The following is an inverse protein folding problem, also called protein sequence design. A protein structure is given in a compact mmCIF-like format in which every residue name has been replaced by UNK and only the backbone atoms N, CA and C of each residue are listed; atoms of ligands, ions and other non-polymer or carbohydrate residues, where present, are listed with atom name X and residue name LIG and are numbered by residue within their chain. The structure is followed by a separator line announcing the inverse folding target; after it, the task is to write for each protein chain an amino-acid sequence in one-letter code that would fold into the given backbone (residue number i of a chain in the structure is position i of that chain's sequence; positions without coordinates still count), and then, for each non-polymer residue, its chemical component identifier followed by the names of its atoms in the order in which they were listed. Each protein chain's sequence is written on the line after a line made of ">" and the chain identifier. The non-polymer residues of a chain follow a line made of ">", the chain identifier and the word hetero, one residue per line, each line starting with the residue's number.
data_IF_417047025477
#
_entry.id   IF_417047025477
#
_cell.length_a   1.000
_cell.length_b   1.000
_cell.length_c   1.000
_cell.angle_alpha   90.00
_cell.angle_beta   90.00
_cell.angle_gamma   90.00
#
_symmetry.space_group_name_H-M   'P 1'
#
loop_
_entity.id
_entity.type
_entity.pdbx_description
1 polymer ?
#
# COMPACT_ATOMS: atom_id res chain seq x y z
N UNK A 1 -35.14 -2.97 16.69
CA UNK A 1 -33.97 -2.13 17.53
C UNK A 1 -33.01 -2.04 16.55
N UNK A 2 -32.54 -0.66 16.82
CA UNK A 2 -31.62 -0.13 15.70
C UNK A 2 -30.48 -0.95 15.95
N UNK A 3 -29.33 -1.37 15.54
CA UNK A 3 -27.91 -1.17 16.36
C UNK A 3 -27.44 -0.17 15.82
N UNK A 4 -27.10 0.41 17.10
CA UNK A 4 -26.11 1.44 17.13
C UNK A 4 -24.73 1.42 16.26
N UNK A 5 -24.52 1.41 15.36
CA UNK A 5 -23.56 1.59 14.40
C UNK A 5 -22.46 2.38 15.15
N UNK A 6 -21.00 1.76 15.43
CA UNK A 6 -20.03 2.40 15.79
C UNK A 6 -19.32 3.27 15.26
N UNK A 7 -20.03 4.40 14.96
CA UNK A 7 -19.29 5.72 14.11
C UNK A 7 -17.67 6.21 14.58
N UNK A 8 -16.63 5.30 14.78
CA UNK A 8 -15.46 5.71 14.65
C UNK A 8 -15.51 7.03 13.97
N UNK A 9 -15.52 8.15 14.24
CA UNK A 9 -15.53 9.12 13.70
C UNK A 9 -13.36 9.50 13.03
N UNK A 10 -12.95 9.48 12.60
CA UNK A 10 -11.86 9.35 12.35
C UNK A 10 -11.10 10.57 13.38
N UNK A 11 -9.94 10.55 13.36
CA UNK A 11 -9.18 11.28 14.08
C UNK A 11 -9.45 13.05 13.29
N UNK A 12 -9.53 14.06 13.30
CA UNK A 12 -10.23 15.31 12.22
C UNK A 12 -9.34 15.25 11.07
N UNK A 13 -10.18 15.10 9.84
CA UNK A 13 -9.67 14.96 8.57
C UNK A 13 -9.01 15.98 8.47
N UNK A 14 -7.71 16.24 7.81
CA UNK A 14 -7.14 17.27 8.07
C UNK A 14 -7.82 18.17 6.84
N UNK A 15 -8.41 19.60 6.97
CA UNK A 15 -8.43 20.78 6.03
C UNK A 15 -7.82 21.58 5.43
N UNK A 16 -7.77 21.70 3.48
CA UNK A 16 -7.03 22.63 3.03
C UNK A 16 -6.98 24.37 3.17
N UNK A 17 -6.10 24.50 3.70
CA UNK A 17 -5.79 26.23 3.99
C UNK A 17 -6.70 26.80 2.56
N UNK A 18 -7.39 27.94 2.56
CA UNK A 18 -7.54 28.85 1.77
C UNK A 18 -6.53 28.94 0.30
N UNK A 19 -5.64 29.53 0.70
CA UNK A 19 -3.84 29.38 0.32
C UNK A 19 -3.66 28.01 -0.32
N UNK A 20 -3.85 27.07 0.02
CA UNK A 20 -3.70 25.55 -0.52
C UNK A 20 -4.61 25.51 -1.69
N UNK A 21 -6.15 25.73 -1.07
CA UNK A 21 -7.05 25.45 -2.14
C UNK A 21 -6.50 26.48 -3.59
N UNK A 22 -6.12 27.46 -3.16
CA UNK A 22 -5.79 28.57 -4.80
C UNK A 22 -4.67 28.01 -4.88
N UNK A 23 -3.45 27.40 -4.86
CA UNK A 23 -2.42 26.73 -5.58
C UNK A 23 -2.80 25.24 -5.94
N UNK A 24 -3.90 24.76 -5.35
CA UNK A 24 -4.62 23.59 -6.35
C UNK A 24 -5.31 24.16 -7.04
N UNK A 25 -5.97 25.13 -7.36
CA UNK A 25 -6.76 25.81 -8.74
C UNK A 25 -5.92 26.15 -9.79
N UNK A 26 -4.59 26.63 -9.17
CA UNK A 26 -3.52 27.09 -10.12
C UNK A 26 -3.07 25.63 -11.49
N UNK A 27 -2.87 24.55 -10.77
CA UNK A 27 -2.62 23.23 -11.57
C UNK A 27 -4.08 22.44 -11.67
N UNK A 28 -5.16 22.51 -11.24
CA UNK A 28 -6.48 21.41 -11.18
C UNK A 28 -7.32 22.29 -12.06
N UNK A 29 -8.18 21.27 -12.68
CA UNK A 29 -9.25 21.85 -13.12
C UNK A 29 -10.63 21.94 -11.99
N UNK A 30 -11.52 22.96 -12.16
CA UNK A 30 -12.40 22.65 -11.07
C UNK A 30 -13.74 21.92 -12.02
N UNK A 31 -14.65 21.45 -11.41
CA UNK A 31 -15.56 20.37 -11.82
C UNK A 31 -16.62 20.75 -10.75
N UNK A 32 -18.05 20.00 -11.34
CA UNK A 32 -19.28 19.59 -10.52
C UNK A 32 -19.35 18.50 -10.95
N UNK A 33 -20.15 17.70 -9.65
CA UNK A 33 -20.91 16.34 -10.05
C UNK A 33 -22.24 16.97 -9.03
N UNK A 34 -23.30 15.64 -9.03
CA UNK A 34 -24.48 15.58 -8.79
C UNK A 34 -24.52 14.66 -7.75
N UNK A 35 -25.71 15.00 -6.60
CA UNK A 35 -26.88 13.86 -5.99
C UNK A 35 -26.35 12.25 -6.57
N UNK A 36 -25.44 11.26 -6.09
CA UNK A 36 -26.01 10.00 -6.51
C UNK A 36 -24.31 9.40 -7.29
N UNK A 37 -23.65 11.14 -8.10
CA UNK A 37 -22.62 10.41 -8.82
C UNK A 37 -21.72 10.09 -7.76
N UNK A 38 -20.80 9.30 -8.34
CA UNK A 38 -19.00 8.95 -8.07
C UNK A 38 -18.28 9.21 -8.58
N UNK A 39 -17.15 9.35 -7.62
CA UNK A 39 -15.81 10.42 -8.57
C UNK A 39 -15.04 9.28 -8.14
N UNK A 40 -15.22 8.59 -7.90
CA UNK A 40 -14.08 7.08 -8.36
C UNK A 40 -15.20 6.44 -7.25
N UNK A 41 -14.63 4.86 -8.05
CA UNK A 41 -15.48 3.39 -7.57
C UNK A 41 -14.13 2.58 -6.90
N UNK A 42 -14.77 1.83 -6.33
CA UNK A 42 -14.05 0.72 -6.06
C UNK A 42 -13.65 -0.14 -7.20
N UNK A 43 -12.20 -0.89 -7.46
CA UNK A 43 -11.74 -1.14 -8.45
C UNK A 43 -10.89 -0.37 -9.27
N UNK A 44 -11.26 1.24 -9.52
CA UNK A 44 -10.47 2.16 -10.22
C UNK A 44 -9.14 1.72 -9.51
N UNK A 45 -8.09 2.37 -10.84
CA UNK A 45 -6.97 2.08 -10.65
C UNK A 45 -6.09 3.83 -10.69
N UNK A 46 -6.96 4.58 -11.59
CA UNK A 46 -6.94 6.15 -11.78
C UNK A 46 -7.57 7.01 -11.64
N UNK A 47 -7.24 8.01 -10.71
CA UNK A 47 -8.39 8.90 -10.07
C UNK A 47 -7.75 10.00 -9.88
N UNK A 48 -7.95 11.45 -9.81
CA UNK A 48 -7.34 12.34 -9.58
C UNK A 48 -7.53 12.33 -8.22
N UNK A 49 -6.48 13.62 -7.96
CA UNK A 49 -6.84 13.93 -6.28
C UNK A 49 -7.65 14.89 -6.24
N UNK A 50 -8.96 15.53 -5.70
CA UNK A 50 -10.08 15.73 -5.32
C UNK A 50 -10.03 17.12 -4.18
N UNK A 51 -9.77 18.44 -4.04
CA UNK A 51 -9.60 19.45 -3.24
C UNK A 51 -11.74 19.87 -3.40
N UNK A 52 -12.20 19.73 -2.34
CA UNK A 52 -14.11 19.52 -2.28
C UNK A 52 -14.06 21.66 -1.79
N UNK A 53 -14.56 21.83 -2.61
CA UNK A 53 -14.79 23.68 -2.47
C UNK A 53 -15.90 23.71 -2.32
N UNK A 54 -17.61 22.81 -2.76
CA UNK A 54 -18.57 23.14 -1.41
C UNK A 54 -19.22 21.52 -1.76
N UNK A 55 -20.01 21.64 -0.92
CA UNK A 55 -21.10 20.55 -1.21
C UNK A 55 -20.56 19.37 -0.08
N UNK A 56 -21.15 17.74 -0.38
CA UNK A 56 -20.58 16.74 0.63
C UNK A 56 -20.39 15.63 -0.13
N UNK A 57 -19.33 14.35 0.14
CA UNK A 57 -19.24 13.13 -0.34
C UNK A 57 -18.81 12.24 0.69
N UNK A 58 -19.46 10.73 0.83
CA UNK A 58 -19.44 10.23 1.44
C UNK A 58 -18.55 8.43 0.81
N UNK A 59 -17.40 8.46 1.55
CA UNK A 59 -16.75 7.14 1.43
C UNK A 59 -17.67 6.28 1.63
N UNK A 60 -18.07 4.92 1.10
CA UNK A 60 -19.05 3.46 1.27
C UNK A 60 -18.18 2.71 0.85
N UNK A 61 -18.20 1.64 1.46
CA UNK A 61 -17.83 0.29 1.20
C UNK A 61 -18.71 -0.51 0.18
N UNK A 62 -18.22 -1.81 0.14
CA UNK A 62 -18.56 -2.34 -1.12
C UNK A 62 -20.29 -2.99 -0.91
N UNK A 63 -20.99 -2.80 0.28
CA UNK A 63 -22.23 -2.63 0.46
C UNK A 63 -23.32 -1.77 0.62
N UNK A 64 -22.43 -0.42 0.42
CA UNK A 64 -22.87 0.52 0.24
C UNK A 64 -23.10 1.85 1.95
N UNK A 65 -22.16 0.86 2.88
CA UNK A 65 -22.06 1.57 3.91
C UNK A 65 -21.56 2.74 4.05
N UNK A 66 -22.13 3.93 4.78
CA UNK A 66 -21.27 4.73 4.53
C UNK A 66 -19.74 4.44 5.79
N UNK A 67 -18.68 5.00 5.23
CA UNK A 67 -17.75 4.86 6.39
C UNK A 67 -17.31 6.15 7.31
N UNK A 68 -17.26 7.39 6.04
CA UNK A 68 -16.53 8.74 6.32
C UNK A 68 -17.36 10.11 5.49
N UNK A 69 -17.52 10.89 5.74
CA UNK A 69 -18.06 11.41 5.18
C UNK A 69 -17.22 13.11 5.13
N UNK A 70 -16.80 13.47 3.84
CA UNK A 70 -16.13 14.54 3.58
C UNK A 70 -17.01 15.79 3.19
N UNK A 71 -16.52 17.31 3.13
CA UNK A 71 -17.56 18.16 3.08
C UNK A 71 -16.20 19.49 2.77
N UNK A 72 -16.87 20.47 2.72
CA UNK A 72 -15.97 21.92 2.18
C UNK A 72 -14.55 22.03 2.64
N UNK A 73 -13.38 22.22 1.82
CA UNK A 73 -11.95 22.22 2.54
C UNK A 73 -11.24 20.96 2.70
N UNK A 74 -12.29 19.62 2.53
CA UNK A 74 -11.47 18.34 2.49
C UNK A 74 -11.34 18.04 1.03
N UNK A 75 -9.94 17.05 1.46
CA UNK A 75 -9.54 16.26 -0.33
C UNK A 75 -9.82 14.53 0.09
N UNK A 76 -9.81 14.48 -1.07
CA UNK A 76 -9.75 12.70 -1.66
C UNK A 76 -8.73 12.50 -2.50
N UNK A 77 -8.55 11.15 -2.60
CA UNK A 77 -7.65 10.77 -4.04
C UNK A 77 -6.09 10.45 -3.52
N UNK A 78 -5.45 10.78 -2.24
CA UNK A 78 -4.48 10.64 -1.72
C UNK A 78 -4.03 9.08 -1.85
N UNK A 79 -4.94 8.37 -1.19
CA UNK A 79 -4.38 7.12 -1.08
C UNK A 79 -3.84 6.27 -1.89
N UNK A 80 -3.76 6.91 -3.18
CA UNK A 80 -3.36 5.93 -4.75
C UNK A 80 -2.49 6.97 -5.12
N UNK A 81 -2.49 7.94 -4.92
CA UNK A 81 -1.61 9.39 -4.95
C UNK A 81 0.21 8.58 -4.92
N UNK A 82 0.46 7.86 -4.19
CA UNK A 82 1.65 7.53 -3.98
C UNK A 82 1.85 5.85 -4.41
N UNK A 83 1.31 5.36 -4.46
CA UNK A 83 1.20 3.53 -4.19
C UNK A 83 0.64 3.25 -6.23
N UNK A 84 -0.18 3.92 -6.41
CA UNK A 84 -1.11 3.44 -7.69
C UNK A 84 -2.04 2.00 -7.73
N UNK A 85 -2.21 1.63 -5.95
CA UNK A 85 -3.34 0.75 -5.59
C UNK A 85 -4.47 1.06 -6.42
N UNK A 86 -5.23 -0.24 -6.20
CA UNK A 86 -6.58 0.21 -6.66
C UNK A 86 -7.62 0.31 -5.76
N UNK A 87 -7.99 1.30 -5.49
CA UNK A 87 -9.04 1.53 -4.56
C UNK A 87 -10.59 0.61 -4.08
N UNK A 88 -10.26 0.68 -2.82
CA UNK A 88 -10.87 -0.16 -1.84
C UNK A 88 -12.43 0.20 -1.50
N UNK A 89 -12.35 1.22 -1.68
CA UNK A 89 -14.14 1.86 -1.34
C UNK A 89 -14.23 3.01 -2.63
N UNK A 90 -15.38 3.28 -2.54
CA UNK A 90 -16.37 4.35 -3.49
C UNK A 90 -16.70 6.02 -2.99
N UNK A 91 -16.21 6.45 -3.29
CA UNK A 91 -16.64 8.26 -3.40
C UNK A 91 -17.61 8.34 -3.79
N UNK A 92 -19.08 8.64 -3.24
CA UNK A 92 -20.29 8.50 -3.49
C UNK A 92 -20.65 10.08 -2.84
N UNK A 93 -21.40 11.25 -4.13
CA UNK A 93 -21.61 12.62 -3.80
C UNK A 93 -23.02 12.46 -3.23
N UNK A 94 -23.26 13.06 -2.13
CA UNK A 94 -24.29 12.72 -1.29
C UNK A 94 -25.18 14.73 -1.34
N UNK A 95 -24.39 15.28 -1.44
CA UNK A 95 -24.86 16.82 -2.15
C UNK A 95 -24.24 17.12 -3.37
N UNK A 96 -24.99 17.85 -4.21
CA UNK A 96 -24.20 18.13 -5.18
C UNK A 96 -22.95 19.02 -5.09
N UNK A 97 -21.86 18.87 -5.57
CA UNK A 97 -20.55 19.47 -5.03
C UNK A 97 -19.59 20.09 -6.26
N UNK A 98 -19.14 20.99 -5.76
CA UNK A 98 -17.84 21.67 -6.30
C UNK A 98 -16.60 21.58 -6.06
N UNK A 99 -15.92 20.87 -7.11
CA UNK A 99 -14.27 20.64 -7.03
C UNK A 99 -13.29 20.62 -7.43
N UNK A 100 -12.25 20.92 -7.03
CA UNK A 100 -10.89 20.47 -8.09
C UNK A 100 -10.18 19.63 -8.19
N UNK A 101 -10.24 19.02 -9.41
CA UNK A 101 -9.78 17.58 -9.70
C UNK A 101 -8.35 17.80 -10.30
N UNK A 102 -7.09 17.59 -10.15
CA UNK A 102 -5.66 17.54 -10.12
C UNK A 102 -5.28 16.26 -10.24
N UNK A 103 -5.06 16.08 -11.68
CA UNK A 103 -4.20 14.64 -11.86
C UNK A 103 -2.89 14.59 -11.22
N UNK A 104 -2.71 13.25 -11.69
CA UNK A 104 -1.46 12.27 -10.36
C UNK A 104 -0.03 13.04 -10.70
N UNK A 105 0.13 13.54 -11.77
CA UNK A 105 1.47 13.94 -12.42
C UNK A 105 1.47 15.38 -11.61
N UNK A 106 0.75 16.28 -11.78
CA UNK A 106 0.62 17.81 -10.96
C UNK A 106 0.79 17.61 -9.40
N UNK A 107 0.22 16.56 -9.18
CA UNK A 107 -0.01 17.01 -7.68
C UNK A 107 1.09 16.89 -7.17
N UNK A 108 1.62 15.56 -7.66
CA UNK A 108 2.95 14.80 -7.14
C UNK A 108 4.08 16.08 -6.95
N UNK A 109 3.81 16.95 -8.78
CA UNK A 109 4.80 17.58 -8.67
C UNK A 109 4.79 18.58 -7.48
N UNK A 110 3.63 19.38 -7.15
CA UNK A 110 3.20 20.19 -6.28
C UNK A 110 3.44 19.86 -4.89
N UNK A 111 3.19 18.80 -4.44
CA UNK A 111 3.67 18.19 -3.32
C UNK A 111 5.26 17.96 -3.33
N UNK A 112 6.09 18.21 -4.36
CA UNK A 112 7.30 18.29 -4.24
C UNK A 112 7.95 19.57 -3.78
N UNK A 113 7.30 20.64 -4.19
CA UNK A 113 7.45 21.92 -3.76
C UNK A 113 7.43 22.78 -3.14
N UNK A 114 5.88 22.05 -2.34
CA UNK A 114 5.00 22.86 -0.89
C UNK A 114 5.09 21.66 -0.08
N UNK A 115 5.84 22.14 0.78
CA UNK A 115 6.16 20.79 2.02
C UNK A 115 5.18 20.95 3.10
N UNK A 116 4.42 22.26 3.25
CA UNK A 116 3.14 22.25 4.49
C UNK A 116 2.00 21.55 3.63
N UNK A 117 1.89 21.43 2.13
CA UNK A 117 0.73 20.75 1.39
C UNK A 117 1.10 18.84 1.57
N UNK A 118 2.87 18.95 1.23
CA UNK A 118 2.98 17.35 1.39
C UNK A 118 2.86 16.54 2.82
N UNK A 119 3.16 17.67 3.75
CA UNK A 119 3.11 17.01 5.27
C UNK A 119 1.63 16.62 5.58
N UNK A 120 0.73 17.60 5.16
CA UNK A 120 -0.93 17.59 5.31
C UNK A 120 -0.95 16.29 4.26
N UNK A 121 -0.85 16.18 3.55
CA UNK A 121 -1.67 15.12 2.72
C UNK A 121 -1.28 13.61 3.18
N UNK A 122 0.39 13.97 2.80
CA UNK A 122 1.24 12.79 3.57
C UNK A 122 0.49 11.86 4.88
N UNK A 123 0.16 13.24 6.09
CA UNK A 123 -0.34 12.77 7.48
C UNK A 123 -1.56 12.10 7.37
N UNK A 124 -2.28 12.44 6.27
CA UNK A 124 -3.69 11.86 5.94
C UNK A 124 -3.70 10.87 5.63
N UNK A 125 -2.96 10.36 4.51
CA UNK A 125 -2.75 9.08 3.64
C UNK A 125 -2.69 8.49 4.77
N UNK A 126 -1.47 8.27 6.08
CA UNK A 126 -1.12 7.33 7.21
C UNK A 126 -2.19 7.16 7.61
N UNK A 127 -3.17 8.14 8.09
CA UNK A 127 -4.41 8.31 9.00
C UNK A 127 -5.69 7.21 8.37
N UNK A 128 -5.79 7.95 7.49
CA UNK A 128 -6.74 7.21 6.38
C UNK A 128 -6.68 6.08 5.78
N UNK A 129 -5.21 5.54 5.97
CA UNK A 129 -4.97 4.13 5.45
C UNK A 129 -5.12 3.30 6.49
N UNK A 130 -4.76 3.57 8.39
CA UNK A 130 -4.94 2.94 8.81
C UNK A 130 -6.35 2.87 9.53
N UNK A 131 -7.06 3.86 9.26
CA UNK A 131 -8.74 3.63 9.73
C UNK A 131 -9.29 2.94 8.65
N UNK A 132 -8.97 2.68 7.20
CA UNK A 132 -9.59 1.94 6.20
C UNK A 132 -9.06 0.24 6.82
N UNK A 133 -7.78 0.07 7.40
CA UNK A 133 -7.80 -1.54 7.69
C UNK A 133 -8.67 -1.82 9.28
N UNK A 134 -9.34 -0.82 9.86
CA UNK A 134 -9.96 -1.40 10.83
C UNK A 134 -11.27 -1.53 10.55
N UNK A 135 -11.85 -1.13 9.38
CA UNK A 135 -13.41 -1.49 8.98
C UNK A 135 -13.60 -2.62 8.14
N UNK A 136 -14.40 -3.27 8.74
CA UNK A 136 -14.71 -4.64 8.33
C UNK A 136 -15.39 -4.43 7.15
N UNK A 137 -15.16 -5.76 5.96
CA UNK A 137 -15.80 -5.53 4.75
C UNK A 137 -14.95 -4.45 3.64
N UNK A 138 -14.06 -3.99 4.29
CA UNK A 138 -12.93 -3.27 3.25
C UNK A 138 -11.86 -3.82 2.73
N UNK A 139 -11.62 -3.69 2.03
CA UNK A 139 -10.43 -4.90 1.60
C UNK A 139 -10.17 -6.07 0.64
N UNK A 140 -9.39 -6.94 0.83
CA UNK A 140 -9.32 -8.41 0.38
C UNK A 140 -10.18 -9.19 1.20
N UNK A 141 -10.72 -9.73 0.67
CA UNK A 141 -10.92 -11.45 1.20
C UNK A 141 -10.28 -13.05 1.04
N UNK A 142 -9.52 -12.96 2.44
CA UNK A 142 -8.77 -14.18 2.19
C UNK A 142 -9.64 -15.44 2.62
N UNK A 143 -10.03 -16.31 1.49
CA UNK A 143 -10.17 -17.69 2.24
C UNK A 143 -9.13 -19.13 2.24
N UNK A 144 -8.94 -19.27 3.36
CA UNK A 144 -7.98 -20.46 3.06
C UNK A 144 -7.58 -21.20 4.74
N UNK A 145 -6.99 -22.31 4.82
CA UNK A 145 -6.71 -22.97 6.11
C UNK A 145 -5.15 -22.05 6.68
N UNK A 146 -5.11 -22.43 7.65
CA UNK A 146 -3.60 -21.91 8.21
C UNK A 146 -2.49 -22.74 8.18
N UNK A 147 -3.24 -24.09 8.02
CA UNK A 147 -2.20 -25.09 7.68
C UNK A 147 -1.04 -25.03 6.26
N UNK A 148 -2.29 -24.13 5.44
CA UNK A 148 -1.73 -23.88 3.96
C UNK A 148 -0.68 -22.71 3.86
N UNK A 149 0.77 -23.05 3.72
CA UNK A 149 1.46 -22.39 3.22
C UNK A 149 1.76 -21.39 2.39
N UNK A 150 0.70 -21.76 1.27
CA UNK A 150 0.46 -20.08 0.56
C UNK A 150 -0.55 -19.18 0.57
N UNK A 151 -1.42 -20.28 1.90
CA UNK A 151 -2.49 -18.94 2.65
C UNK A 151 -1.69 -18.48 3.93
N UNK A 152 -0.85 -18.49 4.32
CA UNK A 152 0.32 -17.58 5.48
C UNK A 152 1.28 -16.46 4.52
N UNK A 153 1.55 -17.03 3.78
CA UNK A 153 2.43 -16.39 2.63
C UNK A 153 1.38 -15.10 2.20
N UNK A 154 0.38 -14.94 1.64
CA UNK A 154 -0.40 -14.19 0.76
C UNK A 154 -0.78 -13.40 2.29
N UNK A 155 -1.35 -13.64 3.85
CA UNK A 155 -1.96 -13.22 4.93
C UNK A 155 -0.41 -12.61 4.99
N UNK A 156 0.91 -12.66 4.94
CA UNK A 156 2.16 -12.03 5.52
C UNK A 156 2.50 -10.70 4.19
N UNK A 157 2.11 -11.20 3.11
CA UNK A 157 2.06 -9.97 1.74
C UNK A 157 0.88 -8.98 2.45
N UNK A 158 -0.23 -9.37 2.57
CA UNK A 158 -1.38 -8.37 2.97
C UNK A 158 -1.24 -7.75 3.99
N UNK A 159 -0.26 -8.39 5.40
CA UNK A 159 0.13 -6.99 6.70
C UNK A 159 0.88 -5.99 5.87
N UNK A 160 1.97 -7.06 5.44
CA UNK A 160 3.78 -6.19 5.29
C UNK A 160 2.95 -4.91 4.28
N UNK A 161 1.97 -5.48 3.47
CA UNK A 161 1.64 -4.08 2.12
C UNK A 161 0.75 -3.34 2.79
N UNK A 162 0.21 -3.30 3.77
CA UNK A 162 -0.76 -3.00 4.75
C UNK A 162 -2.14 -2.95 3.77
N UNK A 163 -2.71 -3.81 3.04
CA UNK A 163 -3.50 -4.23 2.37
C UNK A 163 -4.51 -4.39 3.64
N UNK A 164 -6.07 -3.88 3.57
CA UNK A 164 -6.94 -4.06 4.23
C UNK A 164 -7.47 -5.74 3.55
N UNK A 165 -7.52 -6.26 4.73
CA UNK A 165 -8.20 -7.98 4.54
C UNK A 165 -8.94 -8.35 5.12
N UNK A 166 -10.01 -9.45 5.29
CA UNK A 166 -10.56 -10.15 6.18
C UNK A 166 -10.30 -11.76 5.70
N UNK A 167 -9.65 -12.11 6.78
CA UNK A 167 -9.50 -13.77 6.72
C UNK A 167 -10.48 -14.94 6.68
N UNK A 168 -11.04 -15.86 6.31
CA UNK A 168 -11.60 -16.88 6.72
C UNK A 168 -11.05 -18.33 6.97
N UNK A 169 -10.76 -18.46 8.05
CA UNK A 169 -10.07 -19.95 7.96
C UNK A 169 -10.91 -21.14 8.56
N UNK A 170 -11.38 -21.95 7.30
CA UNK A 170 -12.16 -22.92 7.44
C UNK A 170 -11.59 -23.74 8.61
N UNK A 171 -10.76 -24.30 9.28
CA UNK A 171 -10.63 -24.98 9.64
C UNK A 171 -10.87 -24.69 11.24
N UNK A 172 -11.34 -23.13 11.38
CA UNK A 172 -11.57 -22.59 12.72
C UNK A 172 -12.90 -21.70 12.74
N UNK A 173 -13.22 -21.27 11.51
CA UNK A 173 -14.89 -20.54 11.63
C UNK A 173 -15.60 -20.90 11.41
N UNK A 174 -16.42 -20.73 12.76
CA UNK A 174 -18.10 -21.14 12.44
C UNK A 174 -18.68 -20.81 11.41
N UNK A 175 -18.23 -20.33 10.43
CA UNK A 175 -18.76 -20.03 9.22
C UNK A 175 -19.23 -21.15 8.07
N UNK A 176 -20.02 -21.66 8.03
CA UNK A 176 -19.88 -22.95 7.43
C UNK A 176 -19.79 -22.28 5.57
N UNK A 177 -19.91 -21.11 5.23
CA UNK A 177 -19.46 -20.76 3.89
C UNK A 177 -18.24 -21.05 3.07
N UNK A 178 -17.32 -20.87 4.54
CA UNK A 178 -15.81 -21.08 4.40
C UNK A 178 -15.64 -22.13 3.99
N UNK A 179 -16.29 -23.46 4.60
CA UNK A 179 -15.79 -24.45 4.02
C UNK A 179 -16.04 -25.41 3.11
N UNK A 180 -17.41 -24.87 2.81
CA UNK A 180 -18.64 -25.11 1.59
C UNK A 180 -17.62 -24.65 0.08
N UNK A 181 -16.82 -23.68 0.24
CA UNK A 181 -15.72 -22.88 -0.72
C UNK A 181 -14.62 -23.54 -0.79
N UNK A 182 -13.65 -24.09 0.36
CA UNK A 182 -13.10 -24.97 0.50
C UNK A 182 -13.05 -26.50 -0.58
N UNK A 183 -14.29 -26.87 -0.13
CA UNK A 183 -14.52 -28.21 -0.49
C UNK A 183 -14.26 -28.09 -2.22
N UNK A 184 -14.43 -27.08 -2.65
CA UNK A 184 -15.03 -26.77 -4.11
C UNK A 184 -13.30 -26.65 -4.78
N UNK A 185 -12.94 -26.36 -4.62
CA UNK A 185 -11.28 -26.14 -4.63
C UNK A 185 -10.09 -27.28 -4.34
N UNK A 186 -9.68 -27.53 -5.84
CA UNK A 186 -8.33 -28.48 -5.02
C UNK A 186 -7.15 -27.42 -4.79
N UNK A 187 -6.10 -28.34 -3.86
CA UNK A 187 -4.82 -27.69 -3.82
C UNK A 187 -4.66 -26.22 -3.78
N UNK A 188 -4.44 -26.51 -5.41
CA UNK A 188 -3.46 -25.65 -5.89
C UNK A 188 -4.26 -24.46 -6.04
N UNK A 189 -5.40 -24.12 -5.87
CA UNK A 189 -6.51 -23.33 -6.07
C UNK A 189 -6.42 -22.35 -4.63
N UNK A 190 -6.17 -22.94 -3.49
CA UNK A 190 -5.88 -22.71 -2.23
C UNK A 190 -4.47 -21.33 -2.29
N UNK A 191 -4.81 -20.28 -1.42
CA UNK A 191 -5.80 -19.50 -0.77
C UNK A 191 -6.68 -19.32 -2.08
N UNK A 192 -8.42 -18.94 -2.03
CA UNK A 192 -9.27 -18.11 -2.26
C UNK A 192 -8.98 -16.95 -2.23
N UNK A 193 -8.50 -15.55 -3.02
CA UNK A 193 -8.39 -14.57 -2.74
C UNK A 193 -9.74 -13.65 -3.76
N UNK A 194 -10.66 -13.06 -2.74
CA UNK A 194 -11.67 -12.16 -3.70
C UNK A 194 -10.96 -10.66 -3.71
N UNK A 195 -10.79 -9.80 -4.70
CA UNK A 195 -10.48 -8.78 -4.83
C UNK A 195 -11.88 -7.74 -4.89
N UNK A 196 -11.27 -6.32 -4.33
CA UNK A 196 -12.65 -5.52 -4.62
C UNK A 196 -13.35 -5.38 -5.92
N UNK A 197 -14.51 -5.66 -6.08
CA UNK A 197 -15.08 -5.10 -7.25
C UNK A 197 -15.60 -6.81 -7.95
N UNK A 198 -15.45 -7.82 -6.81
CA UNK A 198 -15.77 -8.99 -7.20
C UNK A 198 -14.95 -10.33 -8.16
N UNK A 199 -13.71 -10.08 -8.57
CA UNK A 199 -12.49 -10.64 -9.17
C UNK A 199 -11.96 -11.66 -7.89
N UNK A 200 -11.67 -13.18 -8.40
CA UNK A 200 -11.38 -14.10 -7.55
C UNK A 200 -9.76 -14.13 -8.43
N UNK A 201 -9.00 -14.75 -7.17
CA UNK A 201 -7.78 -15.22 -7.83
C UNK A 201 -7.72 -16.50 -7.08
N UNK A 202 -7.60 -17.83 -7.70
CA UNK A 202 -6.91 -18.81 -7.09
C UNK A 202 -5.63 -19.48 -6.83
N UNK A 203 -5.42 -19.76 -5.38
CA UNK A 203 -3.80 -19.92 -5.84
C UNK A 203 -2.82 -18.80 -5.98
N UNK A 204 -2.95 -17.50 -6.17
CA UNK A 204 -2.15 -16.79 -6.15
C UNK A 204 -1.12 -16.05 -5.23
N UNK A 205 0.05 -16.25 -6.64
CA UNK A 205 1.43 -16.13 -5.66
C UNK A 205 1.57 -14.88 -5.31
N UNK A 206 2.55 -14.12 -4.45
CA UNK A 206 2.44 -12.65 -4.18
C UNK A 206 2.46 -11.50 -4.96
N UNK A 207 3.10 -12.01 -6.48
CA UNK A 207 3.57 -11.42 -7.30
C UNK A 207 2.11 -11.56 -8.08
N UNK A 208 0.92 -12.01 -8.58
CA UNK A 208 -0.02 -12.32 -9.00
C UNK A 208 -0.88 -11.20 -8.32
N UNK A 209 -1.37 -11.32 -6.87
CA UNK A 209 -2.28 -10.33 -5.95
C UNK A 209 -1.56 -9.26 -6.25
N UNK A 210 0.12 -8.61 -5.88
CA UNK A 210 0.27 -7.41 -6.19
C UNK A 210 -0.13 -7.00 -7.90
N UNK A 211 0.02 -7.41 -8.48
CA UNK A 211 -0.58 -6.83 -9.58
C UNK A 211 -1.73 -6.98 -9.98
N UNK A 212 -2.60 -7.81 -9.36
CA UNK A 212 -3.97 -7.44 -9.72
C UNK A 212 -5.02 -6.09 -8.99
N UNK A 213 -3.91 -6.35 -7.34
CA UNK A 213 -4.08 -5.12 -6.60
C UNK A 213 -3.38 -3.30 -7.28
N UNK A 214 -2.60 -3.73 -8.43
CA UNK A 214 -1.73 -2.14 -8.94
C UNK A 214 -1.13 -2.00 -7.64
N UNK A 215 -0.34 -2.71 -6.64
CA UNK A 215 0.93 -2.24 -5.80
C UNK A 215 2.41 -3.24 -6.42
N UNK A 216 3.06 -2.32 -6.94
CA UNK A 216 4.07 -2.16 -7.09
C UNK A 216 4.11 -2.13 -8.60
N UNK A 217 5.29 -2.32 -9.37
CA UNK A 217 5.90 -1.94 -10.48
C UNK A 217 5.94 -3.30 -11.30
N UNK A 218 5.54 -3.62 -12.53
CA UNK A 218 5.57 -4.39 -13.29
C UNK A 218 7.64 -4.99 -13.90
N UNK A 219 8.29 -5.73 -13.35
CA UNK A 219 9.75 -5.29 -13.92
C UNK A 219 9.55 -6.05 -15.60
N UNK A 220 10.82 -5.29 -16.41
CA UNK A 220 10.62 -5.76 -18.00
C UNK A 220 11.49 -7.48 -17.50
N UNK A 221 11.65 -8.18 -18.47
CA UNK A 221 12.49 -9.01 -18.54
C UNK A 221 13.99 -9.27 -17.90
N UNK A 222 14.12 -8.24 -18.69
CA UNK A 222 15.72 -7.39 -18.33
C UNK A 222 15.80 -6.21 -18.03
N UNK A 223 16.26 -5.57 -17.11
CA UNK A 223 16.00 -4.14 -16.36
C UNK A 223 17.29 -3.94 -16.41
N UNK A 224 17.66 -2.28 -16.46
CA UNK A 224 18.74 -1.83 -16.34
C UNK A 224 18.71 -0.59 -15.02
N UNK A 225 19.90 -0.51 -14.40
CA UNK A 225 19.77 0.79 -13.34
C UNK A 225 21.62 1.19 -13.81
N UNK A 226 21.62 2.36 -12.77
CA UNK A 226 22.89 2.53 -12.13
C UNK A 226 23.14 2.15 -10.77
N UNK A 227 21.98 2.11 -9.96
CA UNK A 227 21.53 1.52 -8.93
C UNK A 227 21.09 0.38 -8.76
N UNK A 228 20.98 -0.82 -7.95
CA UNK A 228 20.31 -1.41 -7.53
C UNK A 228 20.56 -1.36 -6.17
N UNK A 229 19.45 -1.49 -5.75
CA UNK A 229 19.18 -1.22 -4.39
C UNK A 229 18.06 -2.82 -3.44
N UNK A 230 19.01 -4.10 -3.19
CA UNK A 230 18.04 -5.09 -2.93
C UNK A 230 17.72 -4.99 -1.54
N UNK A 231 16.48 -5.16 -0.94
CA UNK A 231 15.81 -4.75 0.28
C UNK A 231 15.14 -3.41 0.28
N UNK A 232 14.32 -3.16 0.73
CA UNK A 232 12.77 -2.27 0.72
C UNK A 232 13.28 -1.72 2.62
N UNK A 233 13.99 -2.51 3.27
CA UNK A 233 13.89 -1.84 4.11
C UNK A 233 14.48 -0.43 4.59
N UNK A 234 14.62 0.20 5.64
CA UNK A 234 15.32 1.34 6.18
C UNK A 234 16.42 2.03 5.26
N UNK A 235 17.30 1.11 5.31
CA UNK A 235 19.09 1.10 4.84
C UNK A 235 18.51 1.06 3.76
N UNK A 236 18.01 0.28 2.89
CA UNK A 236 17.51 0.34 1.63
C UNK A 236 16.78 1.27 0.69
N UNK A 237 15.50 1.82 1.45
CA UNK A 237 14.95 3.14 1.13
C UNK A 237 16.07 3.92 1.16
N UNK A 238 16.71 4.47 2.45
CA UNK A 238 17.78 5.29 2.66
C UNK A 238 18.71 5.59 1.18
N UNK A 239 19.32 4.56 0.86
CA UNK A 239 20.03 4.55 -0.03
C UNK A 239 19.09 4.92 -1.26
N UNK A 240 17.83 4.47 -1.66
CA UNK A 240 17.07 4.96 -2.57
C UNK A 240 17.20 6.72 -3.03
N UNK A 241 17.09 6.66 -2.03
CA UNK A 241 16.74 8.58 -1.37
C UNK A 241 18.46 9.09 -1.77
N UNK A 242 19.28 8.59 -1.59
CA UNK A 242 20.58 9.33 -1.93
C UNK A 242 20.98 9.24 -3.37
N UNK A 243 20.90 8.02 -3.70
CA UNK A 243 21.25 7.46 -5.25
C UNK A 243 19.95 8.15 -6.40
N UNK A 244 18.96 8.32 -6.00
CA UNK A 244 17.88 9.18 -7.32
C UNK A 244 18.13 10.57 -6.73
N UNK A 245 18.38 11.23 -5.82
CA UNK A 245 18.35 12.46 -5.67
C UNK A 245 19.83 13.31 -6.38
N UNK A 246 20.78 12.14 -6.75
CA UNK A 246 22.04 12.42 -6.93
C UNK A 246 21.85 12.18 -8.92
N UNK A 247 20.86 11.54 -9.05
CA UNK A 247 20.37 11.57 -10.66
C UNK A 247 20.33 10.31 -11.02
N UNK A 248 21.13 9.44 -10.10
CA UNK A 248 21.18 8.15 -10.43
C UNK A 248 19.82 7.47 -10.83
N UNK A 249 19.99 6.42 -12.20
CA UNK A 249 18.52 5.70 -12.30
C UNK A 249 18.70 4.72 -11.53
N UNK A 250 17.86 4.87 -9.79
CA UNK A 250 17.86 3.66 -9.13
C UNK A 250 16.47 3.02 -8.91
N UNK A 251 16.90 1.53 -9.02
CA UNK A 251 15.84 0.46 -8.66
C UNK A 251 16.07 -0.15 -7.61
N UNK A 252 14.73 -0.24 -6.73
CA UNK A 252 14.65 -1.07 -5.35
C UNK A 252 13.84 -2.33 -5.76
N UNK A 253 14.21 -3.17 -5.06
CA UNK A 253 13.61 -4.40 -5.40
C UNK A 253 13.35 -5.03 -3.73
N UNK A 254 12.02 -6.05 -3.43
CA UNK A 254 12.09 -6.13 -2.31
C UNK A 254 10.89 -7.75 -2.88
N UNK A 255 11.60 -8.52 -1.71
CA UNK A 255 10.75 -10.25 -1.49
C UNK A 255 9.20 -9.78 -1.11
N UNK A 256 9.24 -8.66 -0.15
CA UNK A 256 7.85 -8.94 0.03
C UNK A 256 7.24 -7.66 -0.14
N UNK A 257 7.98 -5.87 0.40
CA UNK A 257 6.92 -5.38 0.49
C UNK A 257 7.92 -4.14 0.84
N UNK A 258 7.44 -2.70 0.75
CA UNK A 258 8.06 -1.18 1.41
C UNK A 258 8.69 -1.51 2.30
N UNK A 259 9.29 -1.12 3.16
CA UNK A 259 9.32 -0.74 4.66
C UNK A 259 10.22 -2.06 5.65
N UNK A 260 9.90 -3.12 4.88
CA UNK A 260 11.15 -4.13 5.80
C UNK A 260 10.59 -4.04 6.89
N UNK A 261 11.12 -5.35 7.73
CA UNK A 261 10.76 -5.41 9.27
C UNK A 261 10.27 -3.96 10.53
N UNK A 262 11.37 -2.73 10.11
CA UNK A 262 11.01 -1.91 10.54
C UNK A 262 9.56 -0.89 10.48
N UNK A 263 9.65 -1.42 9.72
CA UNK A 263 7.53 -0.69 8.94
C UNK A 263 6.78 -1.58 10.39
N UNK A 264 6.52 -2.50 11.08
CA UNK A 264 6.01 -3.44 12.17
C UNK A 264 6.49 -2.40 13.26
N UNK A 265 7.53 -1.99 13.61
CA UNK A 265 7.70 -1.38 14.82
C UNK A 265 6.70 -0.37 15.42
N UNK A 266 6.55 -0.18 16.63
CA UNK A 266 5.19 0.35 17.19
C UNK A 266 6.26 1.83 17.31
N UNK A 267 7.59 2.04 17.76
CA UNK A 267 8.74 3.49 18.01
C UNK A 267 9.81 3.10 17.65
N UNK A 268 10.48 3.53 17.44
CA UNK A 268 12.25 3.95 16.65
C UNK A 268 12.47 4.96 17.30
N UNK A 269 13.64 4.92 18.35
CA UNK A 269 13.93 5.79 18.95
C UNK A 269 15.34 6.00 18.66
N UNK A 270 15.70 5.69 17.68
CA UNK A 270 17.42 5.56 17.66
C UNK A 270 17.19 5.43 15.65
N UNK A 271 16.69 5.79 15.59
CA UNK A 271 16.91 6.26 13.63
C UNK A 271 16.89 8.29 13.72
N UNK A 272 18.05 8.70 12.88
CA UNK A 272 18.67 9.72 12.82
C UNK A 272 17.89 10.86 12.04
N UNK A 273 17.87 12.09 13.20
CA UNK A 273 16.36 12.80 12.61
C UNK A 273 15.18 13.15 13.47
N UNK A 274 14.85 11.72 14.16
CA UNK A 274 14.12 11.55 15.36
C UNK A 274 14.33 11.80 17.02
N UNK A 275 14.63 12.60 16.97
CA UNK A 275 15.01 12.75 18.46
C UNK A 275 13.56 12.30 19.73
N UNK A 276 12.44 12.23 19.57
CA UNK A 276 11.18 11.86 20.08
C UNK A 276 10.85 10.55 19.78
N UNK A 277 11.32 9.98 18.63
CA UNK A 277 11.36 8.61 18.05
C UNK A 277 10.14 8.96 17.40
N UNK A 278 9.57 7.73 16.61
CA UNK A 278 8.83 7.63 15.50
C UNK A 278 8.41 6.24 14.98
N UNK A 279 7.03 6.52 15.24
CA UNK A 279 6.42 4.95 14.78
C UNK A 279 7.60 4.41 12.96
N UNK A 280 7.09 2.51 13.26
CA UNK A 280 7.96 2.17 12.48
C UNK A 280 7.05 2.53 10.49
N UNK A 281 6.16 2.34 10.76
CA UNK A 281 4.65 2.66 9.86
C UNK A 281 4.94 4.11 9.46
N UNK A 282 5.23 5.59 9.85
CA UNK A 282 5.33 6.38 9.83
C UNK A 282 6.63 6.68 8.65
N UNK A 283 7.71 6.06 9.86
CA UNK A 283 9.10 6.60 9.05
C UNK A 283 9.39 5.85 8.11
N UNK A 284 8.60 4.51 7.48
CA UNK A 284 8.74 3.67 6.26
C UNK A 284 7.85 4.30 5.18
N UNK A 285 6.31 4.77 5.80
CA UNK A 285 5.69 5.97 4.67
C UNK A 285 6.50 6.87 4.18
N UNK A 286 7.02 8.02 4.83
CA UNK A 286 7.96 9.10 4.84
C UNK A 286 9.32 8.90 3.75
N UNK A 287 9.93 7.32 4.36
CA UNK A 287 11.03 7.34 3.34
C UNK A 287 10.30 7.08 2.22
N UNK A 288 9.30 5.89 1.80
CA UNK A 288 8.74 5.32 0.19
C UNK A 288 8.45 6.37 -0.49
N UNK A 289 7.92 7.85 0.11
CA UNK A 289 7.51 8.82 -0.29
C UNK A 289 8.71 9.60 -1.00
N UNK A 290 9.73 9.57 0.08
CA UNK A 290 10.43 10.84 -0.33
C UNK A 290 11.98 10.25 -1.57
N UNK A 291 11.73 8.44 -1.55
CA UNK A 291 12.49 7.70 -2.65
C UNK A 291 11.36 7.85 -3.86
N UNK A 292 10.00 7.62 -4.29
CA UNK A 292 9.24 8.24 -5.68
C UNK A 292 9.79 9.45 -5.74
N UNK A 293 9.78 10.62 -4.85
CA UNK A 293 9.89 12.08 -4.58
C UNK A 293 10.87 12.30 -5.96
N UNK A 294 12.08 11.31 -5.33
CA UNK A 294 13.10 11.74 -6.38
C UNK A 294 13.24 10.31 -7.38
N UNK A 295 12.26 10.07 -8.14
CA UNK A 295 12.14 9.29 -9.17
C UNK A 295 12.75 7.87 -8.50
N UNK A 296 13.38 7.31 -7.76
CA UNK A 296 13.17 5.99 -7.43
C UNK A 296 12.08 4.97 -8.03
N UNK A 297 13.04 3.92 -8.30
CA UNK A 297 11.92 3.12 -8.85
C UNK A 297 11.38 2.00 -8.05
N UNK A 298 10.74 2.04 -7.46
CA UNK A 298 10.30 0.96 -6.46
C UNK A 298 9.59 -0.44 -6.56
N UNK A 299 10.15 -1.81 -6.93
CA UNK A 299 9.16 -2.83 -7.45
C UNK A 299 9.14 -3.66 -6.28
N UNK A 300 8.32 -4.25 -6.18
CA UNK A 300 8.08 -5.46 -5.14
C UNK A 300 6.36 -6.14 -5.62
N UNK A 301 6.59 -7.52 -5.44
CA UNK A 301 7.55 -9.09 -4.79
C UNK A 301 8.65 -8.95 -5.65
N UNK A 302 9.92 -8.63 -5.43
CA UNK A 302 10.59 -9.46 -6.26
C UNK A 302 12.08 -9.95 -5.35
N UNK A 303 12.03 -11.31 -5.49
CA UNK A 303 13.51 -11.70 -5.11
C UNK A 303 14.51 -11.80 -5.68
N UNK A 304 15.28 -11.28 -4.85
CA UNK A 304 17.02 -11.63 -5.51
C UNK A 304 17.51 -13.37 -5.18
N UNK A 305 17.80 -14.18 -6.40
CA UNK A 305 18.48 -15.16 -6.12
C UNK A 305 19.98 -15.40 -6.28
N UNK A 306 20.56 -14.56 -7.47
CA UNK A 306 22.25 -14.57 -7.80
C UNK A 306 22.43 -13.10 -8.31
N UNK A 307 23.73 -12.95 -7.61
CA UNK A 307 24.30 -11.90 -7.86
C UNK A 307 25.54 -12.56 -8.79
N UNK A 308 26.09 -12.14 -9.82
CA UNK A 308 26.95 -12.05 -11.11
C UNK A 308 28.26 -10.93 -11.15
N UNK A 309 29.25 -10.56 -10.40
CA UNK A 309 29.75 -9.26 -10.64
C UNK A 309 30.55 -9.70 -11.82
N UNK A 310 29.94 -8.13 -12.81
CA UNK A 310 30.78 -8.00 -13.64
C UNK A 310 31.70 -6.34 -13.85
N UNK A 311 32.62 -6.21 -14.89
CA UNK A 311 33.67 -5.45 -14.52
C UNK A 311 32.61 -3.78 -15.30
N UNK A 312 31.92 -4.03 -15.79
CA UNK A 312 30.67 -3.01 -16.56
C UNK A 312 29.36 -2.61 -15.29
N UNK A 313 28.87 -4.00 -15.47
CA UNK A 313 27.40 -4.36 -14.91
C UNK A 313 27.46 -5.68 -14.56
N UNK A 314 27.19 -5.54 -12.81
CA UNK A 314 26.59 -6.78 -12.10
C UNK A 314 25.16 -7.25 -13.01
N UNK A 315 24.76 -8.34 -12.81
CA UNK A 315 23.67 -9.15 -13.54
C UNK A 315 23.23 -9.44 -12.02
N UNK A 316 21.78 -9.06 -11.45
CA UNK A 316 21.52 -9.73 -10.33
C UNK A 316 20.13 -10.69 -11.17
N UNK A 317 20.06 -11.76 -10.71
CA UNK A 317 18.92 -13.07 -10.83
C UNK A 317 17.95 -13.39 -10.06
N UNK A 318 16.71 -12.59 -10.31
CA UNK A 318 15.34 -13.18 -9.98
C UNK A 318 14.27 -14.27 -10.03
N UNK A 319 13.74 -14.70 -9.08
CA UNK A 319 12.87 -15.82 -8.44
C UNK A 319 12.23 -16.25 -10.08
N UNK A 320 11.78 -15.06 -10.88
CA UNK A 320 10.61 -15.58 -12.05
C UNK A 320 11.52 -15.29 -13.34
N UNK A 321 12.41 -15.37 -13.29
CA UNK A 321 13.57 -15.81 -14.32
C UNK A 321 13.95 -14.12 -15.37
N UNK A 322 13.74 -13.26 -14.56
CA UNK A 322 14.27 -11.62 -14.63
C UNK A 322 15.60 -11.71 -14.27
N UNK A 323 15.92 -10.40 -14.95
CA UNK A 323 17.48 -10.06 -14.72
C UNK A 323 17.02 -8.38 -14.27
N UNK A 324 18.37 -7.86 -13.53
CA UNK A 324 18.57 -6.51 -13.68
C UNK A 324 20.26 -6.48 -13.89
N UNK A 325 19.99 -5.49 -14.48
CA UNK A 325 21.69 -5.82 -15.35
C UNK A 325 21.83 -3.52 -14.58
N UNK A 326 22.87 -3.42 -13.21
CA UNK A 326 23.31 -2.95 -12.96
C UNK A 326 24.61 -1.98 -13.16
N UNK A 327 25.13 -0.80 -12.76
CA UNK A 327 26.53 -0.34 -12.47
C UNK A 327 27.09 -0.63 -11.31
N UNK A 328 26.11 0.07 -10.20
CA UNK A 328 26.08 -0.81 -8.80
C UNK A 328 25.24 -1.39 -8.08
N UNK A 329 25.32 -2.50 -6.92
CA UNK A 329 24.51 -3.24 -6.54
C UNK A 329 25.26 -3.16 -4.82
N UNK A 330 23.77 -2.36 -4.29
CA UNK A 330 23.56 -2.42 -2.77
C UNK A 330 22.75 -3.31 -2.14
N UNK A 331 23.52 -3.88 -1.02
CA UNK A 331 22.46 -5.04 -0.97
C UNK A 331 22.55 -4.88 0.80
N UNK A 332 20.76 -4.68 1.11
CA UNK A 332 20.28 -4.03 1.92
C UNK A 332 19.05 -5.18 2.42
N UNK A 333 19.74 -6.06 2.32
CA UNK A 333 18.51 -7.40 2.39
C UNK A 333 17.64 -7.22 4.18
N UNK A 334 18.38 -6.80 5.26
CA UNK A 334 17.97 -7.04 6.05
C UNK A 334 18.96 -8.30 6.86
N UNK A 335 17.95 -8.76 8.13
CA UNK A 335 18.32 -9.72 8.66
C UNK A 335 17.09 -11.06 9.04
N UNK A 336 17.73 -12.53 8.85
CA UNK A 336 16.77 -13.46 9.08
C UNK A 336 16.96 -13.64 10.40
N UNK A 337 15.81 -13.68 11.24
CA UNK A 337 16.29 -14.53 12.66
C UNK A 337 16.34 -15.68 12.54
N UNK A 338 17.13 -15.93 13.42
CA UNK A 338 17.17 -17.82 13.63
C UNK A 338 16.19 -18.41 14.51
N UNK A 339 15.06 -19.32 13.91
CA UNK A 339 14.13 -20.05 14.28
C UNK A 339 14.53 -20.71 15.31
N UNK A 340 13.84 -21.05 16.43
CA UNK A 340 14.03 -21.90 17.47
C UNK A 340 13.50 -22.89 17.29
N UNK A 341 14.19 -24.10 17.40
CA UNK A 341 13.81 -25.53 16.89
C UNK A 341 13.25 -26.55 17.91
N UNK A 342 11.68 -25.66 18.05
CA UNK A 342 10.53 -26.08 19.14
C UNK A 342 9.73 -26.88 18.61
N UNK A 343 8.97 -27.71 18.58
CA UNK A 343 7.89 -28.10 18.15
C UNK A 343 6.72 -27.36 18.28
N UNK A 344 6.05 -27.48 17.13
CA UNK A 344 4.66 -26.76 17.17
C UNK A 344 4.59 -24.95 17.17
N UNK A 345 6.63 -24.22 17.04
CA UNK A 345 6.72 -23.14 17.40
C UNK A 345 5.81 -22.76 16.08
N UNK A 346 5.92 -22.63 14.76
CA UNK A 346 5.31 -22.58 13.95
C UNK A 346 3.75 -21.62 14.44
N UNK A 347 3.07 -22.23 15.10
CA UNK A 347 1.44 -22.55 15.35
C UNK A 347 1.59 -20.99 16.36
N UNK A 348 2.34 -20.80 17.46
CA UNK A 348 2.61 -19.53 18.10
C UNK A 348 3.47 -18.37 17.33
N UNK A 349 4.37 -18.47 16.35
CA UNK A 349 4.73 -17.29 15.57
C UNK A 349 3.91 -16.46 15.24
N UNK A 350 3.83 -14.93 15.61
CA UNK A 350 3.03 -13.92 15.11
C UNK A 350 2.07 -13.81 16.24
N UNK A 351 1.61 -14.56 17.50
CA UNK A 351 1.19 -14.38 18.30
C UNK A 351 1.26 -14.63 19.47
N UNK A 352 2.36 -15.09 19.93
CA UNK A 352 3.01 -15.18 21.41
C UNK A 352 4.61 -15.24 21.21
N UNK A 353 4.84 -15.42 19.91
CA UNK A 353 6.61 -15.83 19.80
C UNK A 353 6.76 -14.62 18.73
N UNK A 354 7.80 -13.67 18.96
CA UNK A 354 8.40 -12.68 18.35
C UNK A 354 9.25 -12.52 17.98
N UNK A 355 9.94 -12.53 17.09
CA UNK A 355 11.19 -12.21 17.20
C UNK A 355 12.28 -10.56 16.65
#
# INVERSE_FOLDING_TARGET
>A
MASAANQVAPPDSPTLSPSQLATLAEVGEERTAKAGDALYRIGDTSYPFIAILEGEVAIVDAAGNEIVRHGAASFLGELNLLSGQTVFVTALVTQPVRFIAVERERIRALLFEDGPLSDLVLSALIARREGLQRVQGVGIEIVGPRSSQATMRILDYARTNRIPFAWRDPEHSDDPSAATLLAQLDAASIPLVRLPGGTELRGPSTGQLSRALGIGRELAPVEEADLLVVGAGPAGLGAAVYGASEGLDTLVIDSSGLGGQAGASRRIENYLGFPAGISGTELTSRAVTQARKFDARLATPYRALALEPGDERHIVQLEDDREVAARAVLLATGAQYRRLPVENMADSEGSTVFY
#
